data_IF_635951615710
#
_entry.id   IF_635951615710
#
_cell.length_a   1.000
_cell.length_b   1.000
_cell.length_c   1.000
_cell.angle_alpha   90.00
_cell.angle_beta   90.00
_cell.angle_gamma   90.00
#
_symmetry.space_group_name_H-M   'P 1'
#
loop_
_entity.id
_entity.type
_entity.pdbx_description
1 polymer ?
#
# COMPACT_ATOMS: atom_id res chain seq x y z
N UNK A 1 18.56 -10.21 -7.52
CA UNK A 1 18.93 -8.76 -6.89
C UNK A 1 18.54 -8.56 -5.47
N UNK A 2 19.09 -8.66 -4.29
CA UNK A 2 18.60 -7.70 -2.89
C UNK A 2 18.13 -6.78 -3.68
N UNK A 3 17.13 -6.46 -3.30
CA UNK A 3 16.49 -4.65 -2.89
C UNK A 3 17.43 -3.78 -1.76
N UNK A 4 17.47 -2.77 -2.37
CA UNK A 4 17.98 -2.03 -1.01
C UNK A 4 16.61 -2.06 0.70
N UNK A 5 15.94 -2.28 0.41
CA UNK A 5 14.96 -2.79 1.51
C UNK A 5 15.29 -3.92 2.27
N UNK A 6 15.37 -5.02 1.30
CA UNK A 6 16.21 -6.08 1.93
C UNK A 6 16.96 -6.08 3.01
N UNK A 7 18.24 -5.42 2.26
CA UNK A 7 19.58 -4.50 2.78
C UNK A 7 19.30 -3.95 4.14
N UNK A 8 18.26 -3.10 4.39
CA UNK A 8 18.12 -2.19 5.48
C UNK A 8 16.89 -3.12 6.45
N UNK A 9 16.53 -4.50 6.33
CA UNK A 9 16.22 -5.26 7.12
C UNK A 9 14.43 -5.15 7.05
N UNK A 10 14.04 -4.43 6.33
CA UNK A 10 12.38 -3.47 6.23
C UNK A 10 11.67 -4.75 5.96
N UNK A 11 11.77 -5.94 5.85
CA UNK A 11 11.17 -7.13 5.64
C UNK A 11 11.37 -8.00 6.75
N UNK A 12 11.47 -7.67 8.23
CA UNK A 12 12.02 -8.28 8.92
C UNK A 12 11.13 -7.36 10.29
N UNK A 13 10.50 -6.01 10.48
CA UNK A 13 9.64 -5.73 11.06
C UNK A 13 8.02 -6.11 11.03
N UNK A 14 7.61 -5.72 12.49
CA UNK A 14 6.15 -6.28 12.15
C UNK A 14 5.48 -5.79 11.31
N UNK A 15 5.54 -4.39 11.31
CA UNK A 15 4.14 -3.46 10.43
C UNK A 15 5.94 -2.59 9.78
N UNK A 16 5.32 -1.55 8.59
CA UNK A 16 6.38 -0.56 8.26
C UNK A 16 5.37 0.29 7.16
N UNK A 17 5.58 1.85 7.78
CA UNK A 17 4.28 2.37 6.84
C UNK A 17 5.11 3.65 6.82
N UNK A 18 4.90 5.00 5.56
CA UNK A 18 5.36 4.91 5.17
C UNK A 18 4.60 7.10 5.69
N UNK A 19 5.47 8.16 5.84
CA UNK A 19 4.75 9.30 6.72
C UNK A 19 3.86 9.46 4.84
N UNK A 20 2.91 10.28 5.07
CA UNK A 20 1.95 10.88 4.32
C UNK A 20 2.89 12.08 3.66
N UNK A 21 3.00 12.25 2.28
CA UNK A 21 3.45 13.35 1.44
C UNK A 21 2.83 14.30 1.94
N UNK A 22 3.43 15.72 2.14
CA UNK A 22 3.06 17.12 2.44
C UNK A 22 2.52 17.34 1.11
N UNK A 23 1.84 17.93 0.94
CA UNK A 23 1.63 18.41 -1.00
C UNK A 23 2.45 19.48 -1.27
N UNK A 24 3.19 20.20 -0.69
CA UNK A 24 4.28 20.57 -1.20
C UNK A 24 5.90 20.02 -0.73
N UNK A 25 6.23 19.15 -0.26
CA UNK A 25 7.33 18.73 0.00
C UNK A 25 8.35 19.64 1.09
N UNK A 26 7.11 20.57 1.92
CA UNK A 26 7.77 21.55 3.02
C UNK A 26 7.66 21.35 4.27
N UNK A 27 7.69 20.00 4.80
CA UNK A 27 7.18 19.59 5.95
C UNK A 27 8.70 18.75 6.39
N UNK A 28 9.49 19.27 7.26
CA UNK A 28 11.19 18.75 7.29
C UNK A 28 10.86 18.42 8.92
N UNK A 29 10.00 18.40 9.81
CA UNK A 29 10.04 17.60 10.71
C UNK A 29 8.68 17.20 11.13
N UNK A 30 8.32 16.11 11.81
CA UNK A 30 7.66 15.35 12.73
C UNK A 30 6.24 16.58 12.98
N UNK A 31 5.52 17.70 12.15
CA UNK A 31 4.48 18.11 12.26
C UNK A 31 3.45 16.83 12.04
N UNK A 32 2.11 16.50 13.02
CA UNK A 32 1.08 15.84 13.17
C UNK A 32 1.12 15.80 11.57
N UNK A 33 1.04 14.32 11.19
CA UNK A 33 0.67 14.22 9.68
C UNK A 33 0.75 12.49 9.65
N UNK A 34 -0.30 12.30 8.74
CA UNK A 34 -0.89 10.41 9.09
C UNK A 34 0.20 9.93 8.12
N UNK A 35 -0.08 8.63 8.30
CA UNK A 35 0.73 7.42 7.79
C UNK A 35 -0.24 7.64 6.34
N UNK A 36 0.65 6.87 5.48
CA UNK A 36 0.38 6.65 3.61
C UNK A 36 -0.02 5.18 3.43
N UNK A 37 -1.08 4.83 3.54
CA UNK A 37 -1.28 3.77 3.52
C UNK A 37 -1.26 2.88 2.21
N UNK A 38 -1.16 3.25 1.21
CA UNK A 38 -0.69 2.77 -0.41
C UNK A 38 0.48 1.93 -0.35
N UNK A 39 1.36 1.67 0.20
CA UNK A 39 1.90 0.51 0.80
C UNK A 39 2.70 0.31 2.43
N UNK A 40 1.95 -1.23 2.44
CA UNK A 40 2.14 -1.13 3.66
C UNK A 40 3.06 -2.65 3.81
N UNK A 41 4.17 -2.83 4.28
CA UNK A 41 4.86 -4.43 4.20
C UNK A 41 4.78 -4.47 6.07
N UNK A 42 4.04 -5.78 6.39
CA UNK A 42 3.72 -6.67 7.63
C UNK A 42 3.94 -7.82 7.17
N UNK A 43 4.16 -8.29 8.62
CA UNK A 43 4.39 -9.89 8.88
C UNK A 43 2.85 -10.77 9.12
N UNK A 44 2.44 -11.89 8.44
CA UNK A 44 0.94 -12.43 8.67
C UNK A 44 0.77 -12.06 10.31
N UNK A 45 -0.56 -11.31 10.46
CA UNK A 45 -1.52 -11.10 11.67
C UNK A 45 -0.57 -10.09 12.56
N UNK A 46 -0.07 -9.44 11.53
CA UNK A 46 0.76 -8.29 13.11
C UNK A 46 -0.30 -7.31 13.62
N UNK A 47 -0.23 -7.19 15.07
CA UNK A 47 -1.06 -6.59 15.84
C UNK A 47 -1.17 -5.22 15.32
N UNK A 48 -0.77 -4.96 15.25
CA UNK A 48 -1.00 -3.36 14.65
C UNK A 48 -2.06 -3.25 13.85
N UNK A 49 -2.26 -3.79 12.93
CA UNK A 49 -2.82 -4.23 11.69
C UNK A 49 -4.26 -4.54 12.10
N UNK A 50 -4.41 -5.77 12.77
CA UNK A 50 -5.21 -5.68 13.91
C UNK A 50 -6.05 -4.74 14.47
N UNK A 51 -5.18 -3.95 15.38
CA UNK A 51 -5.99 -2.74 16.25
C UNK A 51 -6.49 -2.19 15.53
N UNK A 52 -5.72 -1.55 14.31
CA UNK A 52 -6.23 -0.15 12.99
C UNK A 52 -7.22 -0.96 12.36
N UNK A 53 -7.26 -2.27 11.95
CA UNK A 53 -8.81 -2.94 11.62
C UNK A 53 -9.79 -2.58 12.22
N UNK A 54 -9.57 -2.88 13.77
CA UNK A 54 -11.13 -2.21 14.91
C UNK A 54 -11.58 -1.33 14.55
N UNK A 55 -10.53 -0.38 14.34
CA UNK A 55 -11.04 1.28 14.06
C UNK A 55 -12.01 1.36 13.30
N UNK A 56 -12.36 0.25 12.35
CA UNK A 56 -13.32 0.71 11.29
C UNK A 56 -14.29 0.10 11.28
N UNK A 57 -14.83 -0.48 12.75
CA UNK A 57 -16.19 -0.40 12.94
C UNK A 57 -16.76 0.50 12.97
N UNK A 58 -16.49 1.87 13.45
CA UNK A 58 -17.05 3.35 13.67
C UNK A 58 -16.92 3.87 11.88
N UNK A 59 -16.41 3.29 11.01
CA UNK A 59 -15.77 4.11 9.84
C UNK A 59 -16.95 4.90 9.38
N UNK A 60 -16.52 6.26 9.06
CA UNK A 60 -17.31 7.01 8.27
C UNK A 60 -16.59 7.50 6.79
N UNK A 61 -17.38 6.95 5.87
CA UNK A 61 -17.14 7.56 4.38
C UNK A 61 -16.60 8.98 4.08
N UNK A 62 -17.31 9.62 4.65
CA UNK A 62 -17.48 11.18 4.40
C UNK A 62 -15.93 11.80 4.93
N UNK A 63 -15.72 11.11 6.26
CA UNK A 63 -14.17 11.52 6.64
C UNK A 63 -13.56 10.25 6.69
N UNK A 64 -13.10 10.03 5.31
CA UNK A 64 -12.11 8.59 5.21
C UNK A 64 -11.08 9.03 5.43
N UNK A 65 -10.21 10.07 5.23
CA UNK A 65 -8.93 10.36 6.10
C UNK A 65 -8.69 9.90 7.53
N UNK A 66 -9.66 10.28 8.04
CA UNK A 66 -9.81 10.19 9.59
C UNK A 66 -9.07 8.72 9.97
N UNK A 67 -9.53 7.80 9.28
CA UNK A 67 -9.74 6.45 9.33
C UNK A 67 -8.18 5.49 8.36
N UNK A 68 -8.14 6.45 7.39
CA UNK A 68 -7.02 5.89 6.44
C UNK A 68 -5.44 6.67 6.93
N UNK A 69 -5.79 7.27 7.50
CA UNK A 69 -4.40 8.27 7.64
C UNK A 69 -4.14 8.74 8.77
N UNK A 70 -5.21 9.56 9.66
CA UNK A 70 -4.94 9.85 10.99
C UNK A 70 -4.61 8.91 12.04
N UNK A 71 -5.54 8.06 12.10
CA UNK A 71 -5.78 6.74 13.22
C UNK A 71 -4.25 6.25 13.49
N UNK A 72 -3.64 5.92 11.55
CA UNK A 72 -2.69 4.29 12.35
C UNK A 72 -1.68 5.19 12.89
N UNK A 73 -1.33 6.82 12.84
CA UNK A 73 -0.62 7.92 13.47
C UNK A 73 -0.84 7.79 14.95
N UNK A 74 -2.02 7.94 15.30
CA UNK A 74 -2.39 7.77 16.77
C UNK A 74 -2.06 6.34 17.04
N UNK A 75 -2.08 5.36 16.76
CA UNK A 75 -1.55 4.08 16.92
C UNK A 75 -0.64 3.87 16.96
N UNK A 76 0.01 4.68 15.98
CA UNK A 76 2.38 4.65 16.27
C UNK A 76 2.57 5.02 17.66
N UNK A 77 1.81 6.24 17.60
CA UNK A 77 2.20 6.97 19.27
C UNK A 77 1.94 6.00 20.52
N UNK A 78 0.93 5.18 20.54
CA UNK A 78 0.36 4.60 21.40
C UNK A 78 1.08 2.82 21.61
N UNK A 79 1.31 2.60 20.17
CA UNK A 79 1.80 1.28 19.91
C UNK A 79 3.77 1.71 19.28
N UNK A 80 4.37 2.39 19.65
CA UNK A 80 5.63 2.56 19.20
C UNK A 80 6.53 1.60 18.33
N UNK A 81 6.37 0.24 19.24
CA UNK A 81 6.94 -0.90 18.96
C UNK A 81 6.45 -1.70 17.94
N UNK A 82 5.12 -1.54 17.70
CA UNK A 82 4.32 -2.47 16.76
C UNK A 82 4.73 -2.05 15.08
N UNK A 83 4.84 -0.40 14.97
CA UNK A 83 5.11 -0.09 13.74
C UNK A 83 6.71 0.78 13.57
N UNK A 84 7.11 0.54 12.35
CA UNK A 84 8.24 1.20 11.87
C UNK A 84 7.58 2.36 11.11
N UNK A 85 8.57 3.40 11.51
CA UNK A 85 7.66 4.66 10.12
C UNK A 85 8.80 5.00 9.30
N UNK A 86 8.49 5.06 8.18
CA UNK A 86 9.46 5.60 6.98
C UNK A 86 9.21 6.96 6.63
N UNK A 87 10.04 7.58 6.43
CA UNK A 87 10.26 9.31 5.69
C UNK A 87 9.25 8.64 4.59
N UNK A 88 8.84 9.85 3.84
CA UNK A 88 7.92 10.19 2.62
C UNK A 88 8.72 9.65 1.26
N UNK A 89 10.38 10.18 1.32
CA UNK A 89 10.73 9.49 0.26
C UNK A 89 11.13 8.24 0.07
N UNK A 90 11.35 7.44 1.52
CA UNK A 90 11.28 5.99 1.31
C UNK A 90 10.00 5.27 0.52
N UNK A 91 8.78 5.41 1.24
CA UNK A 91 7.68 4.69 1.02
C UNK A 91 7.48 5.31 -0.88
N UNK A 92 7.62 6.55 -1.02
CA UNK A 92 7.86 6.34 -2.74
C UNK A 92 8.89 6.15 -3.63
N UNK A 93 9.74 5.17 -3.21
CA UNK A 93 10.83 4.29 -3.13
C UNK A 93 11.00 3.08 -3.41
N UNK A 94 9.86 2.18 -2.03
CA UNK A 94 9.01 1.94 -1.58
C UNK A 94 8.07 1.12 -2.62
N UNK A 95 7.08 1.78 -3.12
CA UNK A 95 6.43 1.56 -4.49
C UNK A 95 6.71 1.38 -5.74
N UNK A 96 7.82 1.98 -5.76
CA UNK A 96 8.54 2.32 -7.21
C UNK A 96 9.16 0.32 -7.42
N UNK A 97 10.39 0.10 -6.34
CA UNK A 97 11.03 -0.91 -6.26
C UNK A 97 10.47 -2.20 -6.04
N UNK A 98 9.40 -1.98 -5.07
CA UNK A 98 8.98 -3.08 -4.37
C UNK A 98 7.40 -3.64 -4.99
N UNK A 99 6.32 -2.60 -5.01
CA UNK A 99 5.58 -3.00 -6.01
C UNK A 99 5.15 -3.43 -6.72
N UNK A 100 6.06 -2.15 -7.74
CA UNK A 100 6.01 -2.61 -9.35
C UNK A 100 6.34 -4.10 -9.41
N UNK A 101 7.14 -5.15 -8.84
CA UNK A 101 7.15 -6.41 -9.44
C UNK A 101 6.23 -7.49 -9.33
N UNK A 102 5.10 -6.91 -8.50
CA UNK A 102 3.88 -7.40 -8.28
C UNK A 102 2.55 -7.27 -9.19
N UNK A 103 3.12 -5.55 -9.49
CA UNK A 103 2.15 -4.74 -10.27
C UNK A 103 1.89 -5.37 -11.52
N UNK A 104 3.50 -4.97 -12.37
CA UNK A 104 3.63 -5.07 -13.84
C UNK A 104 3.00 -6.79 -14.59
N UNK A 105 3.18 -7.90 -13.75
CA UNK A 105 2.34 -8.99 -14.49
C UNK A 105 0.92 -8.85 -14.34
N UNK A 106 0.39 -7.89 -13.52
CA UNK A 106 -1.43 -8.17 -13.63
C UNK A 106 -2.05 -7.70 -14.70
N UNK A 107 -2.87 -8.08 -15.37
CA UNK A 107 -3.52 -7.90 -16.31
C UNK A 107 -5.21 -8.42 -16.28
N UNK A 108 -5.62 -7.35 -16.72
CA UNK A 108 -7.40 -8.11 -16.76
C UNK A 108 -7.82 -9.51 -16.72
N UNK A 109 -7.26 -9.93 -17.62
CA UNK A 109 -7.18 -11.58 -17.61
C UNK A 109 -6.61 -12.09 -16.58
N UNK A 110 -5.66 -11.77 -16.39
CA UNK A 110 -5.03 -12.70 -14.92
C UNK A 110 -5.70 -12.10 -13.34
N UNK A 111 -6.56 -10.84 -13.86
CA UNK A 111 -6.64 -10.40 -12.32
C UNK A 111 -8.10 -11.21 -12.31
N UNK A 112 -8.83 -11.57 -13.76
CA UNK A 112 -10.20 -12.40 -13.60
C UNK A 112 -9.93 -14.46 -13.30
N UNK A 113 -8.85 -14.70 -13.60
CA UNK A 113 -8.82 -15.65 -13.45
C UNK A 113 -7.52 -16.32 -11.49
N UNK A 114 -6.94 -15.09 -11.29
CA UNK A 114 -6.63 -15.13 -9.70
C UNK A 114 -6.85 -15.26 -8.54
N UNK A 115 -6.65 -16.16 -7.76
CA UNK A 115 -7.50 -16.57 -6.78
C UNK A 115 -6.69 -16.01 -5.32
N UNK A 116 -6.09 -15.23 -5.70
CA UNK A 116 -5.69 -13.83 -4.52
C UNK A 116 -6.49 -13.00 -3.59
N UNK A 117 -6.49 -12.57 -2.63
CA UNK A 117 -7.48 -11.72 -1.95
C UNK A 117 -7.75 -10.44 -2.91
N UNK A 118 -6.78 -9.74 -3.28
CA UNK A 118 -6.57 -8.49 -3.88
C UNK A 118 -7.26 -9.02 -5.52
N UNK A 119 -7.00 -9.87 -6.15
CA UNK A 119 -7.65 -10.40 -7.82
C UNK A 119 -8.83 -10.46 -7.19
N UNK A 120 -9.64 -11.26 -6.10
CA UNK A 120 -11.31 -11.52 -5.83
C UNK A 120 -11.55 -10.11 -5.68
N UNK A 121 -10.92 -9.51 -5.02
CA UNK A 121 -11.50 -7.65 -4.64
C UNK A 121 -11.64 -7.26 -6.02
N UNK A 122 -10.66 -7.34 -6.77
CA UNK A 122 -11.00 -6.07 -7.61
C UNK A 122 -11.53 -6.50 -9.18
N UNK A 123 -11.92 -7.80 -8.84
CA UNK A 123 -12.54 -8.72 -10.22
C UNK A 123 -13.91 -7.74 -10.86
N UNK A 124 -14.31 -7.18 -9.84
CA UNK A 124 -15.78 -6.68 -9.92
C UNK A 124 -15.44 -5.04 -10.74
N UNK A 125 -14.68 -5.07 -10.65
CA UNK A 125 -13.84 -3.34 -11.23
C UNK A 125 -13.10 -3.54 -13.18
N UNK A 126 -13.07 -4.87 -13.21
CA UNK A 126 -12.56 -5.10 -14.69
C UNK A 126 -13.62 -5.16 -15.48
N UNK A 127 -13.55 -4.14 -16.23
CA UNK A 127 -14.90 -3.44 -17.23
C UNK A 127 -13.94 -4.08 -18.85
N UNK A 128 -15.49 -4.20 -19.65
CA UNK A 128 -14.71 -4.13 -21.42
C UNK A 128 -13.84 -3.62 -21.46
N UNK A 129 -13.39 -2.66 -21.37
CA UNK A 129 -12.49 -1.68 -21.69
C UNK A 129 -11.34 -2.17 -21.40
N UNK A 130 -10.98 -2.84 -20.27
CA UNK A 130 -9.30 -3.26 -20.35
C UNK A 130 -9.48 -4.81 -20.74
N UNK A 131 -10.19 -5.26 -21.04
CA UNK A 131 -9.87 -6.09 -21.75
C UNK A 131 -9.70 -5.84 -23.49
N UNK A 132 -10.50 -4.88 -23.61
CA UNK A 132 -9.92 -3.89 -25.00
C UNK A 132 -8.31 -3.77 -24.87
N UNK A 133 -7.93 -3.20 -24.07
CA UNK A 133 -6.48 -2.63 -23.82
C UNK A 133 -5.54 -3.90 -23.56
N UNK A 134 -5.84 -4.41 -23.30
CA UNK A 134 -4.92 -6.08 -22.95
C UNK A 134 -5.30 -6.65 -24.59
N UNK A 135 -6.09 -6.58 -24.97
CA UNK A 135 -6.11 -7.51 -26.57
C UNK A 135 -5.04 -6.67 -27.50
N UNK A 136 -5.14 -4.67 -27.38
CA UNK A 136 -4.49 -4.25 -28.78
C UNK A 136 -2.58 -4.87 -28.26
N UNK A 137 -2.64 -4.33 -26.85
CA UNK A 137 -1.14 -4.56 -26.25
C UNK A 137 -0.34 -6.02 -26.37
N UNK A 138 -1.46 -7.05 -26.66
CA UNK A 138 -0.85 -8.41 -27.33
C UNK A 138 -0.60 -8.25 -28.66
N UNK A 139 -1.50 -7.71 -29.87
CA UNK A 139 -1.56 -7.19 -30.91
C UNK A 139 -0.56 -6.55 -31.63
N UNK A 140 0.10 -5.68 -30.36
CA UNK A 140 0.90 -4.59 -31.38
C UNK A 140 2.62 -5.05 -30.39
N UNK A 141 2.18 -6.32 -29.70
CA UNK A 141 3.82 -7.05 -29.45
C UNK A 141 4.07 -8.16 -30.15
N UNK A 142 2.69 -8.36 -31.01
CA UNK A 142 2.73 -9.44 -32.36
C UNK A 142 4.01 -8.94 -33.31
N UNK A 143 3.70 -7.92 -33.78
CA UNK A 143 4.19 -7.32 -35.03
C UNK A 143 5.79 -6.98 -35.01
#
# INVERSE_FOLDING_TARGET
>A
MSSAFDRAGLMTQDVVLGMEASPNGRRTVLELGGLCDAVIAARREAPFLKRWLTTYESFDSTVWAGHSVAKPWELALLYPRELTVLGTRAIYHAWESLAIKYLEPLTPSLVLKGESSFTRMIRAFVGPEGLKVEKRLWEAQGS
#
